data_IF_909174161341
#
_entry.id   IF_909174161341
#
_cell.length_a   1.000
_cell.length_b   1.000
_cell.length_c   1.000
_cell.angle_alpha   90.00
_cell.angle_beta   90.00
_cell.angle_gamma   90.00
#
_symmetry.space_group_name_H-M   'P 1'
#
loop_
_entity.id
_entity.type
_entity.pdbx_description
1 polymer ?
#
# COMPACT_ATOMS: atom_id res chain seq x y z
N UNK A 1 -12.41 -22.90 -5.98
CA UNK A 1 -12.19 -23.44 -7.45
C UNK A 1 -10.99 -22.48 -7.97
N UNK A 2 -9.68 -22.94 -7.76
CA UNK A 2 -8.72 -22.39 -8.35
C UNK A 2 -8.67 -21.92 -9.59
N UNK A 3 -8.77 -20.83 -10.80
CA UNK A 3 -8.96 -20.50 -11.71
C UNK A 3 -7.52 -20.10 -11.86
N UNK A 4 -6.34 -20.97 -11.85
CA UNK A 4 -5.30 -20.67 -12.19
C UNK A 4 -5.28 -19.88 -13.37
N UNK A 5 -4.87 -18.17 -13.73
CA UNK A 5 -4.82 -17.46 -14.86
C UNK A 5 -4.28 -18.30 -15.92
N UNK A 6 -4.99 -18.68 -17.20
CA UNK A 6 -4.40 -19.50 -18.24
C UNK A 6 -4.13 -18.44 -18.95
N UNK A 7 -2.83 -18.63 -19.95
CA UNK A 7 -1.61 -18.09 -21.09
C UNK A 7 -2.66 -17.61 -21.87
N UNK A 8 -2.58 -15.86 -21.77
CA UNK A 8 -3.79 -14.55 -22.04
C UNK A 8 -4.50 -14.09 -21.31
N UNK A 9 -4.28 -14.39 -20.51
CA UNK A 9 -4.88 -13.63 -19.19
C UNK A 9 -4.47 -12.13 -18.94
N UNK A 10 -5.30 -10.74 -19.28
CA UNK A 10 -4.37 -9.56 -18.82
C UNK A 10 -3.15 -9.47 -17.43
N UNK A 11 -1.57 -9.02 -17.70
CA UNK A 11 -1.25 -8.70 -16.78
C UNK A 11 -1.64 -8.02 -15.49
N UNK A 12 -1.20 -8.29 -14.71
CA UNK A 12 -1.89 -8.11 -12.96
C UNK A 12 -0.79 -6.99 -12.74
N UNK A 13 -1.09 -5.59 -12.47
CA UNK A 13 -0.53 -4.68 -11.09
C UNK A 13 -0.87 -5.09 -9.88
N UNK A 14 -0.50 -5.38 -9.39
CA UNK A 14 -0.67 -4.94 -7.64
C UNK A 14 0.58 -3.41 -7.02
N UNK A 15 -0.42 -2.74 -7.16
CA UNK A 15 0.67 -1.21 -6.78
C UNK A 15 -0.31 -0.57 -4.93
N UNK A 16 0.81 -0.52 -4.33
CA UNK A 16 0.55 0.25 -3.29
C UNK A 16 1.19 1.81 -3.17
N UNK A 17 0.00 2.59 -2.66
CA UNK A 17 -0.24 4.01 -2.71
C UNK A 17 0.85 4.35 -1.35
N UNK A 18 2.04 5.10 -1.00
CA UNK A 18 2.34 5.40 0.64
C UNK A 18 1.28 6.29 1.00
N UNK A 19 0.91 5.93 1.76
CA UNK A 19 0.33 7.39 2.81
C UNK A 19 1.07 8.59 3.02
N UNK A 20 2.71 8.33 3.07
CA UNK A 20 3.30 9.38 2.88
C UNK A 20 3.39 9.90 1.80
N UNK A 21 2.85 9.54 0.89
CA UNK A 21 2.99 10.17 -0.80
C UNK A 21 1.27 11.19 -0.53
N UNK A 22 0.61 10.42 -0.04
CA UNK A 22 -0.96 11.01 -0.69
C UNK A 22 -1.60 11.56 0.37
N UNK A 23 -1.40 11.21 1.99
CA UNK A 23 -1.62 11.70 2.95
C UNK A 23 -0.09 11.63 4.26
N UNK A 24 0.60 12.80 3.88
CA UNK A 24 1.95 12.79 4.45
C UNK A 24 1.97 13.46 5.96
N UNK A 25 2.53 12.64 6.96
CA UNK A 25 2.33 13.24 8.20
C UNK A 25 3.20 14.67 8.35
N UNK A 26 2.40 15.37 9.59
CA UNK A 26 2.68 16.16 10.42
C UNK A 26 1.81 17.95 10.19
N UNK A 27 0.45 16.81 9.33
CA UNK A 27 -1.30 17.50 9.36
C UNK A 27 -1.80 16.64 9.74
N UNK A 28 -2.92 16.71 10.80
CA UNK A 28 -3.98 15.32 10.60
C UNK A 28 -4.95 15.77 9.11
N UNK A 29 -5.44 14.77 8.81
CA UNK A 29 -6.21 14.28 7.79
C UNK A 29 -5.68 15.44 5.93
N UNK A 30 -4.51 15.72 5.82
CA UNK A 30 -3.95 16.69 5.15
C UNK A 30 -4.01 15.14 3.80
N UNK A 31 -4.35 15.74 2.74
CA UNK A 31 -4.41 14.96 1.54
C UNK A 31 -3.96 15.89 0.04
N UNK A 32 -3.33 15.24 -0.17
CA UNK A 32 -2.25 16.07 -1.64
C UNK A 32 -3.40 15.61 -2.70
N UNK A 33 -4.09 16.05 -2.72
CA UNK A 33 -4.91 15.67 -4.23
C UNK A 33 -4.41 16.12 -5.46
N UNK A 34 -3.48 16.81 -5.80
CA UNK A 34 -2.55 17.23 -6.80
C UNK A 34 -1.77 16.25 -7.31
N UNK A 35 -1.23 15.58 -5.82
CA UNK A 35 -0.76 14.20 -6.44
C UNK A 35 -1.41 12.98 -6.62
N UNK A 36 -2.26 12.93 -5.97
CA UNK A 36 -2.96 11.77 -6.57
C UNK A 36 -3.51 11.79 -7.36
N UNK A 37 -4.20 12.95 -8.36
CA UNK A 37 -4.29 13.30 -9.65
C UNK A 37 -3.27 12.99 -10.26
N UNK A 38 -2.18 13.30 -10.01
CA UNK A 38 -1.46 12.90 -11.03
C UNK A 38 -0.79 11.30 -10.52
N UNK A 39 -0.54 10.72 -10.01
CA UNK A 39 -0.62 9.45 -10.11
C UNK A 39 -1.38 8.57 -10.66
N UNK A 40 -3.14 9.27 -10.48
CA UNK A 40 -4.00 8.38 -11.32
C UNK A 40 -3.71 8.34 -12.54
N UNK A 41 -3.53 9.40 -12.91
CA UNK A 41 -3.10 9.68 -14.61
C UNK A 41 -1.75 8.75 -15.25
N UNK A 42 -0.51 8.33 -14.38
CA UNK A 42 0.57 7.72 -14.18
C UNK A 42 -0.09 6.13 -14.48
N UNK A 43 -0.83 6.07 -13.46
CA UNK A 43 -1.39 4.30 -13.24
C UNK A 43 -1.92 3.83 -14.43
N UNK A 44 -3.01 5.25 -15.33
CA UNK A 44 -3.64 4.89 -16.59
C UNK A 44 -2.49 4.08 -17.61
N UNK A 45 -1.55 4.76 -17.37
CA UNK A 45 -0.51 3.38 -18.56
C UNK A 45 -0.62 2.33 -18.58
N UNK A 46 -1.34 2.01 -17.17
CA UNK A 46 -1.04 -0.05 -16.99
C UNK A 46 -2.22 -0.57 -18.19
N UNK A 47 -1.37 -1.35 -18.53
CA UNK A 47 -2.73 -2.37 -19.82
C UNK A 47 -2.67 -3.26 -18.40
N UNK A 48 -3.90 -3.84 -18.07
CA UNK A 48 -4.29 -5.22 -18.03
C UNK A 48 -5.24 -4.69 -16.18
N UNK A 49 -5.31 -5.76 -15.60
CA UNK A 49 -5.79 -5.83 -14.05
C UNK A 49 -4.81 -5.07 -12.84
N UNK A 50 -5.57 -4.29 -12.47
CA UNK A 50 -4.74 -3.45 -11.32
C UNK A 50 -5.85 -3.59 -10.21
N UNK A 51 -5.00 -3.98 -9.05
CA UNK A 51 -5.24 -3.85 -7.66
C UNK A 51 -4.48 -2.69 -6.87
N UNK A 52 -5.24 -1.76 -6.25
CA UNK A 52 -4.57 -0.73 -5.36
C UNK A 52 -4.42 -1.23 -3.74
N UNK A 53 -3.59 -0.65 -3.25
CA UNK A 53 -3.43 -0.07 -2.11
C UNK A 53 -2.97 1.13 -1.55
N UNK A 54 -3.86 1.51 -0.34
CA UNK A 54 -3.03 2.69 0.22
C UNK A 54 -2.89 2.74 1.10
N UNK A 55 -1.82 3.40 1.83
CA UNK A 55 -1.55 3.69 3.34
C UNK A 55 -2.34 4.91 3.69
N UNK A 56 -2.86 4.64 5.32
CA UNK A 56 -3.68 5.67 5.83
C UNK A 56 -3.05 7.01 6.48
N UNK A 57 -2.03 7.38 6.44
CA UNK A 57 -0.90 8.45 6.51
C UNK A 57 -1.52 9.07 7.36
N UNK A 58 -1.60 10.58 7.57
CA UNK A 58 -2.01 11.52 8.37
C UNK A 58 -3.83 11.31 8.63
N UNK A 59 -4.20 10.70 8.68
CA UNK A 59 -5.73 9.60 8.47
C UNK A 59 -5.81 8.93 9.23
N UNK A 60 -4.83 8.07 9.74
CA UNK A 60 -4.38 7.42 10.64
C UNK A 60 -3.81 7.69 11.66
N UNK A 61 -2.56 7.49 11.42
CA UNK A 61 -1.19 7.43 12.19
C UNK A 61 -1.34 8.23 13.60
N UNK A 62 -2.07 9.54 13.70
CA UNK A 62 -1.70 10.38 14.63
C UNK A 62 -2.74 9.90 15.68
N UNK A 63 -4.02 9.60 15.09
CA UNK A 63 -5.58 9.20 16.18
C UNK A 63 -4.56 7.95 16.49
N UNK A 64 -4.74 7.45 15.67
CA UNK A 64 -4.35 5.65 16.07
C UNK A 64 -3.28 5.80 17.46
N UNK A 65 -2.29 6.79 17.97
CA UNK A 65 -1.45 6.87 18.29
C UNK A 65 -2.00 7.24 19.97
N UNK A 66 -2.92 8.56 19.40
CA UNK A 66 -3.47 9.46 20.32
C UNK A 66 -3.90 8.18 21.32
N UNK A 67 -4.94 7.76 20.66
CA UNK A 67 -6.23 7.03 21.11
C UNK A 67 -5.92 5.16 21.72
N UNK A 68 -3.78 5.04 21.50
CA UNK A 68 -3.46 3.81 22.04
C UNK A 68 -4.07 2.55 21.35
N UNK A 69 -4.70 2.91 20.37
CA UNK A 69 -5.58 1.42 19.43
C UNK A 69 -4.55 0.23 19.42
N UNK A 70 -3.04 0.76 19.02
CA UNK A 70 -2.16 -0.52 19.39
C UNK A 70 -1.84 -1.22 20.69
N UNK A 71 -2.65 -0.75 21.89
CA UNK A 71 -2.24 -1.13 22.70
C UNK A 71 -3.62 -1.22 23.61
N UNK A 72 -4.54 -1.68 22.70
CA UNK A 72 -5.89 -2.23 23.07
C UNK A 72 -6.73 -1.44 24.61
N UNK A 73 -6.31 -0.19 23.86
CA UNK A 73 -6.44 1.43 25.27
C UNK A 73 -8.20 2.31 24.74
N UNK A 74 -8.00 1.95 23.19
CA UNK A 74 -8.81 2.92 22.39
C UNK A 74 -10.67 2.36 22.94
N UNK A 75 -12.11 3.35 22.73
CA UNK A 75 -12.85 2.89 22.82
C UNK A 75 -13.44 2.49 21.38
N UNK A 76 -14.37 2.02 21.46
CA UNK A 76 -15.03 1.87 19.92
C UNK A 76 -15.48 2.79 19.71
N UNK A 77 -16.24 4.16 19.96
CA UNK A 77 -15.74 5.47 19.11
C UNK A 77 -15.23 5.79 18.80
N UNK A 78 -13.49 5.65 19.52
CA UNK A 78 -12.66 6.35 19.20
C UNK A 78 -11.94 5.04 18.03
N UNK A 79 -12.26 3.92 17.59
CA UNK A 79 -11.82 3.10 16.93
C UNK A 79 -12.55 3.24 15.39
N UNK A 80 -13.89 3.82 15.35
CA UNK A 80 -14.82 4.07 14.50
C UNK A 80 -14.61 5.56 13.94
N UNK A 81 -13.91 6.51 14.46
CA UNK A 81 -13.55 7.93 14.09
C UNK A 81 -12.08 7.20 13.05
N UNK A 82 -11.09 6.95 13.58
CA UNK A 82 -9.83 6.15 12.36
C UNK A 82 -10.30 5.33 11.48
N UNK A 83 -11.43 4.66 11.89
CA UNK A 83 -12.20 3.46 10.34
C UNK A 83 -12.87 4.91 9.17
N UNK A 84 -13.60 5.58 9.78
CA UNK A 84 -14.38 6.78 9.19
C UNK A 84 -13.62 8.03 8.18
N UNK A 85 -11.85 8.12 9.27
CA UNK A 85 -11.33 9.24 8.57
C UNK A 85 -10.74 8.48 7.51
N UNK A 86 -10.22 7.51 7.47
CA UNK A 86 -9.42 6.24 6.52
C UNK A 86 -10.46 5.72 5.48
N UNK A 87 -11.73 5.60 5.65
CA UNK A 87 -12.90 5.49 4.57
C UNK A 87 -13.14 6.49 3.32
N UNK A 88 -13.14 8.20 4.32
CA UNK A 88 -12.84 9.59 3.87
C UNK A 88 -11.88 9.60 2.79
N UNK A 89 -10.76 8.99 3.05
CA UNK A 89 -9.39 9.30 2.52
C UNK A 89 -9.56 8.17 1.23
N UNK A 90 -10.16 7.33 1.58
CA UNK A 90 -10.33 6.06 0.57
C UNK A 90 -11.13 6.57 -0.66
N UNK A 91 -12.55 7.48 0.05
CA UNK A 91 -13.73 7.43 -0.76
C UNK A 91 -12.85 8.57 -1.85
N UNK A 92 -12.06 9.70 -1.32
CA UNK A 92 -11.50 10.85 -2.21
C UNK A 92 -10.88 10.32 -3.20
N UNK A 93 -9.90 9.21 -2.67
CA UNK A 93 -8.53 9.18 -3.86
C UNK A 93 -9.81 8.03 -4.86
N UNK A 94 -10.48 6.82 -4.78
CA UNK A 94 -11.42 6.30 -5.78
C UNK A 94 -12.41 7.49 -6.42
N UNK A 95 -12.51 8.88 -6.08
CA UNK A 95 -12.96 9.45 -6.91
C UNK A 95 -12.12 10.20 -7.67
N UNK A 96 -10.75 10.71 -7.26
CA UNK A 96 -9.63 10.91 -8.20
C UNK A 96 -9.54 10.12 -9.16
N UNK A 97 -9.44 8.60 -9.14
CA UNK A 97 -8.90 7.88 -10.05
C UNK A 97 -10.19 7.80 -11.12
N UNK A 98 -11.42 7.44 -10.69
CA UNK A 98 -12.57 7.24 -11.19
C UNK A 98 -12.54 8.70 -12.67
N UNK A 99 -12.37 10.11 -11.85
CA UNK A 99 -12.23 11.01 -12.63
C UNK A 99 -10.73 11.32 -13.84
N UNK A 100 -10.17 10.18 -13.43
CA UNK A 100 -9.12 9.91 -14.84
C UNK A 100 -9.28 8.60 -15.35
N UNK A 101 -10.40 8.24 -15.43
CA UNK A 101 -10.07 6.77 -16.32
C UNK A 101 -10.43 5.61 -15.59
N UNK A 102 -9.92 5.13 -14.42
CA UNK A 102 -9.49 4.08 -13.62
C UNK A 102 -10.86 3.83 -12.69
N UNK A 103 -11.45 2.66 -12.64
CA UNK A 103 -12.73 2.56 -12.05
C UNK A 103 -12.64 2.00 -10.45
N UNK A 104 -11.75 2.53 -10.16
CA UNK A 104 -11.84 2.42 -8.54
C UNK A 104 -12.54 1.83 -7.76
N UNK A 105 -12.30 0.74 -6.70
CA UNK A 105 -14.23 0.66 -5.66
C UNK A 105 -13.22 0.30 -4.47
N UNK A 106 -13.87 0.96 -3.72
CA UNK A 106 -12.91 0.68 -2.58
C UNK A 106 -13.71 -0.67 -2.13
N UNK A 107 -12.69 -1.49 -1.14
CA UNK A 107 -12.92 -2.94 -0.27
C UNK A 107 -12.27 -2.34 0.84
N UNK A 108 -13.69 -1.92 1.93
CA UNK A 108 -12.68 -1.84 3.52
C UNK A 108 -12.54 -2.83 3.97
N UNK A 109 -11.08 -2.57 4.72
CA UNK A 109 -10.74 -4.34 5.44
C UNK A 109 -11.22 -4.21 6.35
N UNK A 110 -12.10 -3.67 7.60
CA UNK A 110 -13.07 -4.11 8.71
C UNK A 110 -14.16 -4.46 8.03
N UNK A 111 -14.60 -4.62 6.77
CA UNK A 111 -15.46 -5.81 6.81
C UNK A 111 -15.28 -7.19 5.91
N UNK A 112 -13.56 -7.02 5.67
CA UNK A 112 -13.45 -8.34 5.12
C UNK A 112 -12.65 -9.44 5.65
N UNK A 113 -12.08 -8.49 6.82
CA UNK A 113 -10.74 -9.42 7.69
C UNK A 113 -11.77 -9.45 9.28
N UNK A 114 -11.44 -11.04 9.36
CA UNK A 114 -12.18 -11.75 10.64
C UNK A 114 -11.52 -12.71 11.24
N UNK A 115 -10.87 -12.06 12.80
CA UNK A 115 -10.17 -12.59 13.52
C UNK A 115 -8.98 -13.56 13.16
N UNK A 116 -8.16 -12.44 12.01
CA UNK A 116 -7.04 -12.86 11.61
C UNK A 116 -6.81 -13.31 10.18
N UNK A 117 -7.78 -13.49 9.56
CA UNK A 117 -8.02 -14.38 8.37
C UNK A 117 -8.76 -12.58 7.25
N UNK A 118 -8.37 -13.19 6.26
CA UNK A 118 -8.20 -12.17 5.08
C UNK A 118 -9.55 -13.00 4.17
N UNK A 119 -10.92 -12.33 3.98
CA UNK A 119 -12.13 -12.56 2.86
C UNK A 119 -11.46 -12.16 1.68
N UNK A 120 -10.72 -12.16 0.44
CA UNK A 120 -10.21 -11.50 -0.56
C UNK A 120 -10.99 -12.08 -1.71
N UNK A 121 -12.50 -12.74 -1.56
CA UNK A 121 -13.05 -12.14 -2.47
C UNK A 121 -13.68 -11.30 -3.00
N UNK A 122 -14.13 -10.02 -2.38
CA UNK A 122 -14.14 -9.19 -2.55
C UNK A 122 -13.61 -8.23 -3.85
N UNK A 123 -12.54 -8.87 -3.66
CA UNK A 123 -10.95 -8.11 -4.40
C UNK A 123 -11.35 -8.53 -5.92
N UNK A 124 -11.34 -9.74 -6.07
CA UNK A 124 -11.66 -11.34 -6.58
C UNK A 124 -12.38 -11.05 -8.00
N UNK A 125 -14.20 -10.43 -7.48
CA UNK A 125 -15.12 -10.19 -7.60
C UNK A 125 -14.98 -8.84 -8.44
N UNK A 126 -14.38 -7.92 -7.86
CA UNK A 126 -14.79 -6.72 -8.31
C UNK A 126 -13.42 -6.91 -9.89
N UNK A 127 -12.44 -7.85 -9.59
CA UNK A 127 -11.79 -7.95 -10.83
C UNK A 127 -12.01 -8.73 -11.91
N UNK A 128 -12.95 -9.56 -11.67
CA UNK A 128 -13.54 -10.28 -12.91
C UNK A 128 -14.54 -9.25 -13.33
N UNK A 129 -15.22 -8.55 -12.84
CA UNK A 129 -16.13 -7.39 -13.45
C UNK A 129 -15.87 -6.07 -14.05
N UNK A 130 -14.07 -6.35 -13.83
CA UNK A 130 -13.39 -4.75 -14.52
C UNK A 130 -12.86 -3.80 -13.93
N UNK A 131 -13.65 -3.71 -12.69
CA UNK A 131 -12.90 -2.88 -11.77
C UNK A 131 -11.76 -2.85 -11.36
N UNK A 132 -11.40 -2.08 -10.42
CA UNK A 132 -10.21 -1.95 -9.64
C UNK A 132 -10.32 -1.81 -8.40
N UNK A 133 -10.50 -3.18 -7.76
CA UNK A 133 -10.87 -3.10 -6.25
C UNK A 133 -9.36 -2.32 -5.40
N UNK A 134 -9.33 -1.52 -5.07
CA UNK A 134 -8.92 -0.65 -3.75
C UNK A 134 -9.03 -1.20 -2.16
N UNK A 135 -7.83 -1.51 -1.48
CA UNK A 135 -7.79 -1.86 -0.03
C UNK A 135 -7.06 -0.52 0.76
N UNK A 136 -7.04 -0.51 1.47
CA UNK A 136 -6.39 0.33 2.45
C UNK A 136 -5.65 -0.28 3.98
N UNK A 137 -4.91 0.57 4.79
CA UNK A 137 -4.74 0.42 6.01
C UNK A 137 -5.54 0.31 7.15
N UNK A 138 -6.29 -0.29 7.72
CA UNK A 138 -7.49 0.44 8.86
C UNK A 138 -7.52 -0.50 10.27
N UNK A 139 -8.20 -0.04 11.05
CA UNK A 139 -8.05 -0.53 11.99
C UNK A 139 -9.24 -2.00 11.85
N UNK A 140 -9.21 -3.06 12.25
CA UNK A 140 -10.39 -4.13 12.44
C UNK A 140 -10.70 -4.53 13.80
N UNK A 141 -11.44 -4.80 14.26
CA UNK A 141 -12.24 -4.84 15.05
C UNK A 141 -12.08 -6.56 15.42
N UNK A 142 -11.81 -7.18 16.77
CA UNK A 142 -11.42 -8.27 16.85
C UNK A 142 -12.53 -8.71 18.17
N UNK A 143 -12.39 -10.13 18.66
CA UNK A 143 -12.89 -10.07 20.02
C UNK A 143 -11.95 -10.35 20.81
N UNK A 144 -10.51 -10.12 20.65
CA UNK A 144 -9.70 -10.03 21.50
C UNK A 144 -9.48 -8.21 21.80
N UNK A 145 -10.08 -7.29 21.17
CA UNK A 145 -9.81 -6.13 20.45
C UNK A 145 -9.38 -5.51 19.50
N UNK A 146 -9.15 -4.04 19.44
CA UNK A 146 -8.56 -3.66 17.87
C UNK A 146 -7.46 -4.35 17.37
N UNK A 147 -7.24 -4.50 16.21
CA UNK A 147 -6.32 -4.65 15.34
C UNK A 147 -5.57 -3.56 14.49
N UNK A 148 -4.67 -3.42 13.93
CA UNK A 148 -4.09 -2.66 13.17
C UNK A 148 -3.83 -3.78 12.23
N UNK A 149 -4.70 -3.70 10.90
CA UNK A 149 -4.34 -4.16 9.61
C UNK A 149 -3.35 -3.12 8.54
N UNK A 150 -1.89 -3.22 7.84
CA UNK A 150 -1.78 -2.57 7.34
C UNK A 150 -1.94 -2.45 5.68
N UNK A 151 -1.98 -1.82 5.07
CA UNK A 151 -1.46 -1.64 3.44
C UNK A 151 -1.04 -3.20 2.85
N UNK A 152 0.74 -3.18 3.97
CA UNK A 152 1.67 -4.02 3.29
C UNK A 152 0.95 -5.40 3.76
N UNK A 153 0.29 -5.78 4.89
CA UNK A 153 -0.14 -7.15 5.27
C UNK A 153 -1.40 -7.48 4.01
N UNK A 154 -2.38 -6.43 3.43
CA UNK A 154 -2.49 -6.30 2.17
C UNK A 154 -2.00 -7.12 1.07
N UNK A 155 -1.16 -6.33 0.69
CA UNK A 155 0.00 -6.41 -0.45
C UNK A 155 0.34 -8.00 0.17
N UNK A 156 0.71 -8.37 1.29
CA UNK A 156 1.00 -9.99 0.86
C UNK A 156 0.15 -11.00 0.68
N UNK A 157 -1.09 -10.23 1.84
CA UNK A 157 -2.26 -11.31 1.27
C UNK A 157 -2.62 -11.41 -0.29
N UNK A 158 -2.46 -10.28 -0.82
CA UNK A 158 -3.26 -10.30 -2.39
C UNK A 158 -1.70 -10.83 -3.27
N UNK A 159 -0.86 -10.62 -3.17
CA UNK A 159 0.25 -11.50 -4.22
C UNK A 159 -0.01 -12.44 -3.50
N UNK A 160 -0.27 -13.28 -3.22
CA UNK A 160 -0.03 -14.91 -2.34
C UNK A 160 -1.09 -15.24 -2.99
N UNK A 161 -2.25 -14.36 -3.33
CA UNK A 161 -3.54 -14.97 -3.67
C UNK A 161 -3.79 -14.57 -5.29
N UNK A 162 -2.92 -13.61 -6.24
CA UNK A 162 -2.96 -13.10 -7.16
C UNK A 162 -1.98 -13.48 -8.06
N UNK A 163 -0.67 -13.45 -7.30
CA UNK A 163 0.46 -13.74 -8.27
C UNK A 163 1.06 -12.81 -9.35
N UNK A 164 0.76 -11.68 -8.74
CA UNK A 164 0.99 -10.18 -10.21
C UNK A 164 2.29 -10.30 -10.87
N UNK A 165 2.10 -9.96 -11.97
CA UNK A 165 3.28 -9.75 -12.84
C UNK A 165 4.34 -8.30 -12.22
N UNK A 166 3.64 -7.86 -11.79
CA UNK A 166 4.60 -6.25 -11.04
C UNK A 166 3.99 -6.25 -9.79
N UNK A 167 4.41 -5.72 -8.69
CA UNK A 167 4.47 -5.39 -7.38
C UNK A 167 4.80 -3.85 -7.29
N UNK A 168 4.12 -3.11 -6.77
CA UNK A 168 5.04 -1.21 -6.72
C UNK A 168 4.86 -1.42 -5.70
N UNK A 169 5.34 -0.85 -4.86
CA UNK A 169 5.67 0.56 -3.33
C UNK A 169 5.88 1.01 -4.13
N UNK A 170 4.76 2.22 -4.14
CA UNK A 170 5.08 3.60 -4.27
C UNK A 170 5.11 4.54 -3.32
N UNK A 171 6.54 5.17 -3.00
CA UNK A 171 6.60 5.71 -1.68
C UNK A 171 7.57 7.41 -1.87
N UNK A 172 7.64 7.88 -0.55
CA UNK A 172 7.97 9.14 -0.69
C UNK A 172 9.77 9.56 -0.85
N UNK A 173 10.21 8.40 -1.40
CA UNK A 173 11.65 8.48 -1.66
C UNK A 173 11.92 7.65 -2.93
N UNK A 174 13.52 8.00 -3.72
CA UNK A 174 13.28 7.36 -4.87
C UNK A 174 13.38 5.30 -4.66
N UNK A 175 13.45 5.01 -3.66
CA UNK A 175 13.40 3.52 -3.26
C UNK A 175 14.17 2.90 -2.51
N UNK A 176 14.51 1.97 -1.40
CA UNK A 176 15.24 1.97 -0.52
C UNK A 176 16.88 1.75 -0.58
N UNK A 177 17.23 2.75 0.77
CA UNK A 177 18.71 3.15 0.73
C UNK A 177 19.17 2.18 2.11
N UNK A 178 20.39 1.99 2.12
CA UNK A 178 21.32 1.45 2.66
C UNK A 178 21.72 1.91 4.15
N UNK A 179 20.89 3.05 4.51
CA UNK A 179 20.28 3.79 5.85
C UNK A 179 19.45 5.00 5.32
N UNK A 180 19.08 5.43 6.40
CA UNK A 180 17.72 6.44 6.36
C UNK A 180 18.26 7.76 5.79
N UNK A 181 18.20 8.64 4.76
CA UNK A 181 18.51 9.45 3.78
C UNK A 181 18.17 10.53 4.50
N UNK A 182 16.93 10.52 5.39
CA UNK A 182 16.76 11.88 5.87
C UNK A 182 17.80 12.09 7.40
N UNK A 183 18.36 11.20 7.64
CA UNK A 183 19.47 11.56 8.76
C UNK A 183 20.97 11.05 7.97
N UNK A 184 20.94 10.68 6.77
CA UNK A 184 22.50 10.82 6.47
C UNK A 184 22.62 11.28 5.07
N UNK A 185 23.31 12.24 4.64
CA UNK A 185 22.96 12.76 3.40
C UNK A 185 23.53 12.03 2.64
N UNK A 186 24.47 11.46 3.15
CA UNK A 186 25.23 10.23 1.95
C UNK A 186 24.69 8.67 2.01
N UNK A 187 23.62 8.61 2.41
CA UNK A 187 22.99 7.36 2.42
C UNK A 187 22.65 6.93 0.38
N UNK A 188 22.80 5.92 0.28
CA UNK A 188 22.89 5.35 -1.59
C UNK A 188 21.93 4.25 -1.89
N UNK A 189 21.32 5.02 -2.85
CA UNK A 189 19.93 4.65 -3.15
C UNK A 189 20.81 2.80 -3.53
N UNK A 190 19.98 1.74 -3.20
CA UNK A 190 20.20 0.32 -3.45
C UNK A 190 18.98 -0.10 -4.69
N UNK A 191 20.55 -0.55 -5.89
CA UNK A 191 19.69 -1.04 -7.15
C UNK A 191 19.06 -2.15 -6.74
N UNK A 192 19.35 -2.93 -6.21
CA UNK A 192 18.31 -4.07 -5.31
C UNK A 192 18.01 -4.55 -3.30
N UNK A 193 17.30 -5.19 -3.50
CA UNK A 193 17.09 -5.26 -2.00
C UNK A 193 17.13 -6.51 -2.25
N UNK A 194 17.39 -7.40 -0.73
CA UNK A 194 17.39 -8.77 -0.50
C UNK A 194 17.08 -9.13 1.15
N UNK A 195 16.95 -8.14 1.33
CA UNK A 195 17.13 -7.88 3.22
C UNK A 195 18.82 -8.12 3.91
N UNK A 196 19.87 -8.28 3.00
CA UNK A 196 20.85 -8.49 4.13
C UNK A 196 21.85 -7.28 4.25
N UNK A 197 21.49 -6.12 2.72
CA UNK A 197 22.14 -5.11 2.28
C UNK A 197 21.83 -3.51 3.10
N UNK A 198 20.88 -3.94 3.89
CA UNK A 198 20.65 -2.26 5.03
C UNK A 198 20.40 -2.38 6.18
N UNK A 199 21.56 -1.53 7.10
CA UNK A 199 21.02 -1.29 8.42
C UNK A 199 19.82 -0.64 8.94
N UNK A 200 18.88 -0.99 9.32
CA UNK A 200 17.64 -0.60 9.84
C UNK A 200 18.54 -0.16 11.32
N UNK A 201 18.59 0.98 11.41
CA UNK A 201 18.87 1.42 12.69
C UNK A 201 17.41 1.39 13.67
N UNK A 202 17.74 1.42 15.27
CA UNK A 202 16.64 1.03 16.25
C UNK A 202 16.00 2.32 15.34
N UNK A 203 14.23 1.90 15.41
CA UNK A 203 13.32 2.92 14.95
C UNK A 203 12.03 3.02 16.24
N UNK A 204 12.23 3.92 16.85
CA UNK A 204 11.45 4.78 17.88
C UNK A 204 10.28 4.65 17.48
N UNK A 205 9.42 3.66 17.68
CA UNK A 205 7.35 3.50 18.00
C UNK A 205 6.90 3.93 16.66
N UNK A 206 7.04 3.00 15.87
CA UNK A 206 6.41 2.64 14.67
C UNK A 206 5.52 1.59 14.81
N UNK A 207 4.05 1.71 15.34
CA UNK A 207 2.83 0.69 15.66
C UNK A 207 3.14 -0.12 14.84
N UNK A 208 3.30 -0.25 13.00
CA UNK A 208 3.41 -0.97 12.42
C UNK A 208 4.78 -2.04 12.16
N UNK A 209 5.65 -2.05 12.92
CA UNK A 209 6.75 -2.75 12.84
C UNK A 209 7.94 -1.65 12.58
N UNK A 210 7.93 -0.73 12.22
CA UNK A 210 9.14 0.39 11.21
C UNK A 210 9.77 -0.65 9.90
N UNK A 211 10.88 -0.07 9.44
CA UNK A 211 11.29 -0.30 8.49
C UNK A 211 11.31 -1.86 8.54
N UNK A 212 11.73 -2.18 9.80
CA UNK A 212 12.69 -3.93 9.11
C UNK A 212 10.97 -4.21 8.71
N UNK A 213 9.98 -4.00 9.25
CA UNK A 213 8.65 -4.97 9.08
C UNK A 213 8.16 -4.73 7.57
N UNK A 214 8.38 -3.43 7.30
CA UNK A 214 8.04 -3.34 5.87
C UNK A 214 9.01 -3.53 4.85
N UNK A 215 10.07 -3.88 5.11
CA UNK A 215 11.34 -4.27 4.67
C UNK A 215 11.23 -6.32 4.34
N UNK A 216 10.39 -6.79 5.55
CA UNK A 216 10.32 -7.86 5.44
C UNK A 216 9.23 -8.57 4.58
N UNK A 217 7.74 -7.76 4.93
CA UNK A 217 6.63 -7.94 3.81
C UNK A 217 6.88 -7.44 2.49
N UNK A 218 8.09 -6.44 1.65
CA UNK A 218 8.39 -6.31 0.23
C UNK A 218 8.99 -7.81 -0.09
N UNK A 219 9.82 -8.46 0.82
CA UNK A 219 10.74 -9.53 0.82
C UNK A 219 9.55 -10.90 0.36
N UNK A 220 8.37 -10.94 1.16
CA UNK A 220 7.43 -11.65 0.70
C UNK A 220 6.36 -11.42 -0.24
N UNK A 221 6.15 -10.33 -0.59
CA UNK A 221 5.52 -10.18 -1.94
C UNK A 221 6.42 -10.42 -3.11
N UNK A 222 7.77 -9.84 -2.82
CA UNK A 222 8.28 -10.26 -3.90
C UNK A 222 8.67 -12.16 -3.85
N UNK A 223 8.19 -13.05 -3.06
CA UNK A 223 8.61 -13.89 -3.17
C UNK A 223 7.26 -14.60 -4.23
N UNK A 224 5.97 -13.60 -4.12
CA UNK A 224 5.21 -14.26 -4.93
C UNK A 224 5.09 -13.54 -6.23
N UNK A 225 5.28 -12.58 -6.46
CA UNK A 225 5.56 -11.86 -8.08
C UNK A 225 6.11 -12.08 -8.73
N UNK A 226 6.34 -11.99 -9.71
CA UNK A 226 7.21 -11.96 -11.15
C UNK A 226 8.29 -10.67 -10.64
N UNK A 227 7.61 -9.57 -10.56
CA UNK A 227 8.81 -8.71 -10.33
C UNK A 227 8.12 -7.37 -9.04
N UNK A 228 9.15 -7.08 -8.10
CA UNK A 228 8.71 -6.37 -7.19
C UNK A 228 9.65 -4.64 -7.15
N UNK A 229 9.13 -3.55 -7.13
CA UNK A 229 9.95 -2.53 -6.91
C UNK A 229 9.54 -1.38 -6.47
N UNK A 230 10.06 -1.09 -5.50
CA UNK A 230 9.98 0.46 -4.85
C UNK A 230 10.34 1.55 -5.66
N UNK A 231 8.90 2.67 -5.71
CA UNK A 231 9.78 4.01 -6.67
C UNK A 231 9.37 4.74 -6.52
N UNK A 232 9.53 6.09 -6.13
CA UNK A 232 8.76 7.32 -6.38
C UNK A 232 7.69 7.88 -6.48
N UNK A 233 6.79 7.84 -5.34
CA UNK A 233 5.58 8.61 -6.44
C UNK A 233 5.47 9.99 -6.16
N UNK A 234 6.73 10.99 -5.61
CA UNK A 234 7.36 11.97 -5.84
C UNK A 234 7.26 12.73 -6.87
N UNK A 235 8.05 11.61 -7.57
CA UNK A 235 8.82 12.15 -9.09
C UNK A 235 7.85 12.01 -9.92
N UNK A 236 7.97 12.89 -10.97
CA UNK A 236 6.46 13.21 -12.34
C UNK A 236 6.79 12.00 -12.90
N UNK A 237 6.13 11.63 -13.36
CA UNK A 237 6.40 10.59 -14.51
C UNK A 237 6.61 9.06 -13.79
N UNK A 238 7.38 8.73 -12.66
CA UNK A 238 8.03 7.51 -12.34
C UNK A 238 7.16 6.34 -12.16
N UNK A 239 6.17 7.07 -11.81
CA UNK A 239 5.31 5.62 -11.96
C UNK A 239 4.93 4.96 -13.56
N UNK A 240 4.67 6.27 -13.86
CA UNK A 240 3.93 5.81 -15.63
C UNK A 240 5.21 5.43 -16.09
N UNK A 241 6.35 5.71 -16.05
CA UNK A 241 7.18 4.97 -16.39
C UNK A 241 7.55 3.37 -16.69
N UNK A 242 6.79 3.21 -14.47
CA UNK A 242 7.37 1.59 -14.50
C UNK A 242 6.04 1.21 -14.94
N UNK A 243 4.71 1.63 -15.04
CA UNK A 243 3.63 0.86 -15.72
C UNK A 243 3.53 0.79 -17.40
N UNK A 244 5.21 1.18 -17.71
CA UNK A 244 5.51 0.59 -18.99
C UNK A 244 7.02 -0.13 -19.23
N UNK A 245 6.97 -0.46 -18.04
CA UNK A 245 8.25 -1.52 -17.44
C UNK A 245 9.74 -1.03 -17.73
N UNK A 246 9.47 0.29 -17.49
CA UNK A 246 10.87 1.15 -17.77
C UNK A 246 11.30 1.44 -15.85
N UNK A 247 11.37 0.44 -14.96
CA UNK A 247 11.05 0.54 -13.93
C UNK A 247 12.67 1.68 -12.95
N UNK A 248 12.40 2.10 -12.74
CA UNK A 248 13.86 3.12 -11.64
C UNK A 248 13.34 3.45 -10.24
N UNK A 249 14.26 2.35 -9.58
CA UNK A 249 13.98 2.38 -8.16
C UNK A 249 14.73 1.28 -7.53
N UNK A 250 14.16 0.52 -6.71
CA UNK A 250 14.65 -0.39 -5.78
C UNK A 250 14.28 -1.62 -6.16
N UNK A 251 14.77 -2.51 -6.96
CA UNK A 251 14.48 -4.36 -7.11
C UNK A 251 14.41 -4.71 -5.86
N UNK A 252 13.23 -4.98 -5.47
CA UNK A 252 12.97 -6.16 -4.18
C UNK A 252 13.62 -7.51 -5.05
N UNK A 253 14.24 -8.46 -4.34
CA UNK A 253 14.46 -9.76 -4.53
C UNK A 253 14.36 -10.52 -3.57
N UNK A 254 13.78 -11.56 -3.90
CA UNK A 254 13.00 -12.74 -2.60
C UNK A 254 14.86 -13.25 -1.74
#
# INVERSE_FOLDING_TARGET
MNKTLCYGDPMLLLAKIGGSVVAPKGEEMRFEAAVARRLARELGAWEGHMVLIHGAGSFAHTKSERYGIHLGRSTRVQEAEVMADVMGLSASLAAILASEGIPAVSVPPHAVAQEGTLDLMPFLRLLDLGFVPMGYGDVVPTSSGPRILSGDDLMVALSKALRPELALFITDVEGIYDRDPKKHPDAKLLEEFDGTNVSFGEVEHDVTGGMSGKASKMLEVARNAKQTWVVSGLIPGRVESACKWELQGTRVVP
#
